data_IF_425552334229
#
_entry.id   IF_425552334229
#
_cell.length_a   1.000
_cell.length_b   1.000
_cell.length_c   1.000
_cell.angle_alpha   90.00
_cell.angle_beta   90.00
_cell.angle_gamma   90.00
#
_symmetry.space_group_name_H-M   'P 1'
#
loop_
_entity.id
_entity.type
_entity.pdbx_description
1 polymer ?
#
# COMPACT_ATOMS: atom_id res chain seq x y z
N UNK A 1 -30.40 11.56 3.54
CA UNK A 1 -29.16 11.00 3.69
C UNK A 1 -28.32 11.40 2.74
N UNK A 2 -27.86 12.51 2.46
CA UNK A 2 -26.84 12.27 1.25
C UNK A 2 -25.30 11.29 0.78
N UNK A 3 -25.92 10.97 -0.40
CA UNK A 3 -24.47 9.66 -0.47
C UNK A 3 -23.67 10.39 -0.70
N UNK A 4 -22.19 10.15 -0.54
CA UNK A 4 -20.72 10.72 -0.39
C UNK A 4 -21.01 10.84 -1.99
N UNK A 5 -21.24 10.35 -2.89
CA UNK A 5 -21.00 10.66 -4.53
C UNK A 5 -22.11 11.90 -4.97
N UNK A 6 -22.84 12.14 -4.07
CA UNK A 6 -23.57 13.62 -4.44
C UNK A 6 -22.88 14.19 -4.18
N UNK A 7 -21.88 14.47 -2.83
CA UNK A 7 -21.55 15.27 -1.77
C UNK A 7 -19.93 15.87 -2.20
N UNK A 8 -19.10 14.76 -3.43
CA UNK A 8 -17.92 15.02 -3.85
C UNK A 8 -17.50 14.58 -5.06
N UNK A 9 -16.71 15.59 -5.66
CA UNK A 9 -16.57 14.96 -6.93
C UNK A 9 -15.72 13.71 -7.07
N UNK A 10 -15.40 13.11 -8.12
CA UNK A 10 -14.13 11.60 -8.07
C UNK A 10 -12.81 12.08 -7.39
N UNK A 11 -12.61 13.37 -7.95
CA UNK A 11 -11.16 13.66 -7.58
C UNK A 11 -10.94 13.81 -5.82
N UNK A 12 -11.79 13.94 -5.62
CA UNK A 12 -12.02 14.60 -4.19
C UNK A 12 -12.44 13.28 -3.50
N UNK A 13 -13.09 12.30 -3.78
CA UNK A 13 -13.34 11.36 -3.40
C UNK A 13 -12.13 10.14 -3.40
N UNK A 14 -11.16 10.21 -4.74
CA UNK A 14 -10.13 9.37 -4.71
C UNK A 14 -8.48 9.77 -3.81
N UNK A 15 -8.96 11.52 -3.59
CA UNK A 15 -8.15 12.23 -2.74
C UNK A 15 -7.82 11.35 -1.06
N UNK A 16 -9.69 11.31 -0.66
CA UNK A 16 -9.82 11.20 0.48
C UNK A 16 -9.54 9.11 0.99
N UNK A 17 -10.09 8.72 -0.11
CA UNK A 17 -9.64 7.40 -0.20
C UNK A 17 -8.48 6.57 -0.39
N UNK A 18 -7.77 7.55 -0.85
CA UNK A 18 -5.84 7.31 -1.05
C UNK A 18 -5.56 7.68 0.63
N UNK A 19 -6.03 8.96 1.05
CA UNK A 19 -5.36 9.84 2.28
C UNK A 19 -5.81 8.15 3.25
N UNK A 20 -6.88 7.82 3.78
CA UNK A 20 -7.34 6.82 4.37
C UNK A 20 -6.92 5.22 3.85
N UNK A 21 -6.67 4.98 3.14
CA UNK A 21 -5.80 3.67 2.69
C UNK A 21 -4.87 3.90 3.11
N UNK A 22 -3.73 4.65 3.17
CA UNK A 22 -2.35 5.02 3.02
C UNK A 22 -2.46 4.89 4.85
N UNK A 23 -3.18 6.07 5.40
CA UNK A 23 -3.27 5.42 7.04
C UNK A 23 -3.50 4.63 7.80
N UNK A 24 -4.70 3.46 7.12
CA UNK A 24 -4.87 2.40 7.51
C UNK A 24 -3.62 1.21 7.02
N UNK A 25 -2.63 1.46 6.32
CA UNK A 25 -1.91 0.21 5.70
C UNK A 25 -0.57 0.48 6.32
N UNK A 26 -0.29 2.16 7.22
CA UNK A 26 1.12 2.12 8.14
C UNK A 26 0.30 1.89 8.88
N UNK A 27 -0.72 1.96 9.45
CA UNK A 27 -0.97 2.25 10.67
C UNK A 27 -0.64 0.57 11.31
N UNK A 28 -1.03 -0.40 10.55
CA UNK A 28 -0.98 -1.82 10.69
C UNK A 28 0.54 -2.40 10.65
N UNK A 29 1.44 -1.55 9.27
CA UNK A 29 2.57 -1.74 9.28
C UNK A 29 3.25 -1.31 11.08
N UNK A 30 2.92 -0.46 11.55
CA UNK A 30 3.12 -0.31 12.97
C UNK A 30 2.81 -1.00 14.59
N UNK A 31 1.67 -1.70 13.90
CA UNK A 31 1.53 -2.58 14.82
C UNK A 31 2.24 -3.86 14.98
N UNK A 32 2.54 -4.22 13.17
CA UNK A 32 3.70 -5.57 12.73
C UNK A 32 4.66 -5.15 13.25
N UNK A 33 5.22 -3.79 13.26
CA UNK A 33 6.45 -4.10 13.56
C UNK A 33 6.62 -3.79 15.29
N UNK A 34 5.26 -4.12 16.00
CA UNK A 34 5.35 -4.47 17.95
C UNK A 34 5.08 -2.75 18.37
N UNK A 35 5.27 -1.61 17.16
CA UNK A 35 5.61 0.04 17.81
C UNK A 35 3.61 0.53 18.13
N UNK A 36 2.58 -0.44 18.76
CA UNK A 36 1.75 -0.23 18.92
C UNK A 36 1.99 0.48 20.37
N UNK A 37 1.98 1.90 20.48
CA UNK A 37 1.96 2.49 21.78
C UNK A 37 0.82 2.40 22.59
N UNK A 38 1.36 2.21 23.91
CA UNK A 38 1.05 1.89 24.96
C UNK A 38 -0.27 2.36 25.33
N UNK A 39 0.06 4.00 25.55
CA UNK A 39 -0.98 4.96 25.36
C UNK A 39 -0.71 6.01 24.42
N UNK A 40 -1.83 6.68 24.00
CA UNK A 40 -2.34 7.47 22.53
C UNK A 40 -2.54 9.04 22.93
N UNK A 41 -0.83 9.04 24.14
CA UNK A 41 -0.47 10.59 24.10
C UNK A 41 -0.84 11.87 22.41
N UNK A 42 -1.39 12.77 22.93
CA UNK A 42 -2.00 13.60 22.33
C UNK A 42 -0.77 14.65 21.72
N UNK A 43 -0.28 14.58 21.11
CA UNK A 43 0.65 15.26 20.35
C UNK A 43 -0.10 16.47 19.40
N UNK A 44 0.21 17.90 19.96
CA UNK A 44 -0.03 18.87 18.23
C UNK A 44 0.46 18.94 17.59
N UNK A 45 0.98 18.51 16.89
CA UNK A 45 2.16 19.07 15.49
C UNK A 45 1.42 19.68 14.31
N UNK A 46 2.30 20.90 14.23
CA UNK A 46 1.32 21.81 12.38
C UNK A 46 1.36 20.68 11.22
N UNK A 47 0.63 20.41 10.43
CA UNK A 47 0.38 19.54 9.56
C UNK A 47 1.59 20.39 8.28
N UNK A 48 2.85 19.39 8.18
CA UNK A 48 3.43 19.38 7.91
C UNK A 48 2.97 20.39 6.16
N UNK A 49 4.02 21.33 5.58
CA UNK A 49 3.57 21.73 4.35
C UNK A 49 3.66 20.83 3.12
N UNK A 50 2.86 21.02 2.63
CA UNK A 50 2.62 19.73 1.31
C UNK A 50 3.63 20.83 0.13
N UNK A 51 4.33 19.58 -0.30
CA UNK A 51 5.50 20.44 -1.51
C UNK A 51 4.54 20.77 -2.59
N UNK A 52 5.12 21.87 -2.50
CA UNK A 52 4.47 23.41 -3.83
C UNK A 52 5.11 22.62 -5.25
N UNK A 53 5.69 21.69 -5.53
CA UNK A 53 6.58 21.37 -6.65
C UNK A 53 5.52 20.41 -7.04
N UNK A 54 5.62 20.67 -8.75
CA UNK A 54 4.87 19.38 -9.39
C UNK A 54 6.12 18.35 -9.78
N UNK A 55 5.48 17.18 -9.58
CA UNK A 55 6.65 15.74 -9.62
C UNK A 55 6.44 15.25 -10.79
N UNK A 56 7.17 15.53 -11.85
CA UNK A 56 6.98 15.03 -13.31
C UNK A 56 7.56 14.03 -13.46
N UNK A 57 7.18 13.08 -13.71
CA UNK A 57 7.33 11.73 -14.19
C UNK A 57 6.84 10.64 -15.61
N UNK A 58 7.54 10.16 -15.98
CA UNK A 58 6.80 9.54 -17.00
C UNK A 58 5.92 8.44 -16.63
N UNK A 59 4.91 8.39 -17.24
CA UNK A 59 3.51 7.69 -16.78
C UNK A 59 2.89 6.28 -17.69
N UNK A 60 3.56 5.32 -17.38
CA UNK A 60 3.13 3.90 -18.02
C UNK A 60 1.68 3.86 -17.92
N UNK A 61 1.31 3.82 -19.00
CA UNK A 61 -0.49 4.01 -19.09
C UNK A 61 -0.80 2.54 -18.65
N UNK A 62 0.39 1.50 -18.57
CA UNK A 62 -0.09 0.41 -18.23
C UNK A 62 -0.86 -0.09 -17.03
N UNK A 63 0.41 0.77 -16.07
CA UNK A 63 0.00 0.81 -14.86
C UNK A 63 -1.16 0.96 -14.17
N UNK A 64 -2.26 0.08 -13.49
CA UNK A 64 -3.49 -0.08 -12.96
C UNK A 64 -3.61 1.26 -12.04
N UNK A 65 -2.78 1.38 -11.19
CA UNK A 65 -2.39 2.38 -10.00
C UNK A 65 -2.50 3.29 -11.11
N UNK A 66 -1.82 4.03 -11.50
CA UNK A 66 -1.69 5.46 -12.49
C UNK A 66 -3.06 5.60 -13.15
N UNK A 67 -3.82 4.52 -13.92
CA UNK A 67 -5.25 4.95 -14.13
C UNK A 67 -5.67 5.10 -13.53
N UNK A 68 -5.88 4.34 -12.02
CA UNK A 68 -6.97 4.42 -10.86
C UNK A 68 -6.59 6.05 -9.88
N UNK A 69 -5.85 6.66 -9.99
CA UNK A 69 -5.26 7.67 -9.80
C UNK A 69 -5.50 9.05 -10.68
N UNK A 70 -5.17 8.75 -11.55
CA UNK A 70 -5.35 9.53 -12.90
C UNK A 70 -6.48 10.88 -12.56
N UNK A 71 -7.53 10.85 -11.75
CA UNK A 71 -8.59 12.55 -11.19
C UNK A 71 -7.67 13.36 -10.53
N UNK A 72 -5.94 12.83 -9.93
CA UNK A 72 -5.69 13.41 -8.75
C UNK A 72 -4.29 13.26 -9.37
N UNK A 73 -3.41 14.02 -10.60
CA UNK A 73 -2.28 14.11 -11.17
C UNK A 73 -1.19 14.38 -10.38
N UNK A 74 -1.15 15.00 -9.40
CA UNK A 74 0.11 15.46 -8.13
C UNK A 74 -0.11 14.77 -7.56
N UNK A 75 -0.66 13.52 -6.99
CA UNK A 75 -1.03 13.04 -6.13
C UNK A 75 -0.58 11.27 -6.90
N UNK A 76 -1.00 11.34 -7.81
CA UNK A 76 -0.62 10.18 -8.59
C UNK A 76 0.96 10.10 -8.89
N UNK A 77 1.41 11.29 -9.18
CA UNK A 77 2.88 10.86 -9.78
C UNK A 77 3.83 10.71 -8.50
N UNK A 78 3.10 11.06 -7.31
CA UNK A 78 3.93 11.24 -5.38
C UNK A 78 4.03 9.64 -5.19
N UNK A 79 2.46 9.37 -5.26
CA UNK A 79 2.40 7.55 -5.38
C UNK A 79 3.20 6.72 -5.90
N UNK A 80 3.54 6.96 -7.52
CA UNK A 80 4.37 6.49 -8.25
C UNK A 80 5.36 6.70 -8.10
N UNK A 81 6.05 7.95 -7.31
CA UNK A 81 7.55 7.87 -6.75
C UNK A 81 7.92 7.20 -5.40
N UNK A 82 6.76 7.24 -4.54
CA UNK A 82 6.84 6.30 -3.54
C UNK A 82 7.50 4.88 -3.88
N UNK A 83 5.83 4.24 -4.36
CA UNK A 83 6.03 3.01 -4.95
C UNK A 83 7.47 2.29 -5.76
N UNK A 84 8.14 3.60 -6.76
CA UNK A 84 9.26 3.27 -7.33
C UNK A 84 10.41 2.95 -6.37
N UNK A 85 10.21 3.89 -5.20
CA UNK A 85 11.26 3.93 -3.98
C UNK A 85 11.05 2.37 -3.40
N UNK A 86 10.23 2.05 -3.13
CA UNK A 86 9.84 0.43 -2.91
C UNK A 86 10.72 -0.33 -3.77
N UNK A 87 10.38 -0.35 -4.61
CA UNK A 87 11.09 -1.14 -6.03
C UNK A 87 12.40 -1.01 -5.95
N UNK A 88 13.42 0.25 -5.20
CA UNK A 88 14.66 0.48 -5.68
C UNK A 88 15.39 0.29 -4.15
N UNK A 89 14.82 -0.25 -3.19
CA UNK A 89 15.45 -0.32 -1.93
C UNK A 89 16.10 -1.57 -2.09
N UNK A 90 16.14 -2.49 -2.70
CA UNK A 90 16.62 -3.62 -3.64
C UNK A 90 16.89 -4.70 -1.81
N UNK A 91 16.26 -4.53 -0.72
CA UNK A 91 16.70 -5.28 0.59
C UNK A 91 15.93 -6.32 0.70
N UNK A 92 14.86 -6.66 -0.03
CA UNK A 92 14.47 -8.11 -0.12
C UNK A 92 13.86 -8.49 -1.33
N UNK A 93 13.88 -9.53 -1.48
CA UNK A 93 13.81 -10.44 -2.54
C UNK A 93 12.86 -9.49 -3.19
N UNK A 94 12.83 -9.01 -4.48
CA UNK A 94 12.10 -8.14 -5.72
C UNK A 94 10.72 -9.42 -6.09
N UNK A 95 11.27 -10.73 -6.39
CA UNK A 95 10.41 -11.61 -6.68
C UNK A 95 9.18 -11.90 -5.46
N UNK A 96 9.62 -12.01 -4.50
CA UNK A 96 8.92 -12.06 -3.37
C UNK A 96 8.12 -11.45 -3.01
N UNK A 97 8.20 -9.51 -2.75
CA UNK A 97 7.97 -8.29 -3.14
C UNK A 97 6.35 -8.65 -4.43
N UNK A 98 6.97 -9.09 -5.36
CA UNK A 98 5.89 -8.93 -6.32
C UNK A 98 4.91 -10.34 -6.15
N UNK A 99 4.96 -11.36 -5.47
CA UNK A 99 3.91 -12.02 -5.27
C UNK A 99 3.18 -11.67 -3.71
N UNK A 100 4.02 -11.23 -2.96
CA UNK A 100 2.93 -10.62 -1.84
C UNK A 100 2.10 -9.62 -2.78
N UNK A 101 2.49 -8.51 -3.33
CA UNK A 101 1.46 -7.68 -4.60
C UNK A 101 0.23 -8.31 -4.83
N UNK A 102 0.97 -9.57 -5.38
CA UNK A 102 -0.32 -10.37 -6.37
C UNK A 102 -1.06 -11.08 -5.24
N UNK A 103 -0.69 -11.55 -4.58
CA UNK A 103 -1.53 -12.17 -3.16
C UNK A 103 -2.84 -11.04 -2.72
N UNK A 104 -2.14 -9.53 -2.46
CA UNK A 104 -2.68 -8.62 -1.41
C UNK A 104 -3.76 -8.63 -2.59
N UNK A 105 -3.59 -8.68 -3.86
CA UNK A 105 -4.87 -7.83 -4.54
C UNK A 105 -5.91 -9.27 -5.23
N UNK A 106 -5.40 -10.38 -4.77
CA UNK A 106 -6.52 -11.26 -4.74
C UNK A 106 -7.05 -11.29 -3.32
N UNK A 107 -6.62 -11.24 -2.28
CA UNK A 107 -6.78 -11.12 -0.95
C UNK A 107 -8.10 -9.81 -0.96
N UNK A 108 -8.36 -8.86 -1.60
CA UNK A 108 -8.75 -7.57 -1.48
C UNK A 108 -9.84 -7.38 -2.37
N UNK A 109 -9.94 -9.09 -3.55
CA UNK A 109 -10.77 -8.46 -4.58
C UNK A 109 -10.86 -7.37 -5.53
N UNK A 110 -9.84 -6.95 -5.81
CA UNK A 110 -9.59 -5.70 -6.42
C UNK A 110 -10.18 -6.43 -7.87
N UNK A 111 -10.42 -5.77 -8.80
CA UNK A 111 -10.84 -5.63 -10.12
C UNK A 111 -9.76 -6.03 -10.53
N UNK A 112 -10.12 -7.53 -12.10
CA UNK A 112 -9.20 -8.41 -12.03
C UNK A 112 -7.85 -7.43 -13.28
N UNK A 113 -7.98 -5.97 -13.81
CA UNK A 113 -7.08 -5.79 -14.41
C UNK A 113 -5.96 -5.43 -13.43
N UNK A 114 -5.86 -5.47 -12.30
CA UNK A 114 -4.86 -5.46 -11.51
C UNK A 114 -4.09 -6.82 -11.29
N UNK A 115 -5.02 -7.94 -10.84
CA UNK A 115 -4.46 -9.16 -11.13
C UNK A 115 -3.47 -9.13 -12.24
N UNK A 116 -3.89 -9.62 -13.63
CA UNK A 116 -4.28 -9.47 -14.96
C UNK A 116 -2.57 -8.58 -15.78
N UNK A 117 -1.80 -7.41 -14.46
CA UNK A 117 -1.39 -6.93 -14.47
C UNK A 117 0.24 -7.12 -13.81
N UNK A 118 -0.27 -7.85 -12.96
CA UNK A 118 0.84 -7.88 -11.57
C UNK A 118 1.50 -9.48 -12.34
N UNK A 119 0.66 -10.42 -12.76
CA UNK A 119 0.50 -11.95 -12.86
C UNK A 119 1.88 -12.12 -13.42
N UNK A 120 3.08 -12.24 -13.91
CA UNK A 120 3.86 -11.98 -14.62
C UNK A 120 5.14 -13.70 -15.15
N UNK A 121 4.48 -14.76 -13.94
CA UNK A 121 4.91 -15.95 -14.44
C UNK A 121 4.77 -16.90 -12.70
N UNK A 122 4.44 -18.38 -13.44
CA UNK A 122 3.53 -19.58 -12.63
C UNK A 122 4.53 -19.76 -11.73
N UNK A 123 5.10 -19.04 -10.76
CA UNK A 123 6.23 -19.60 -9.53
C UNK A 123 5.05 -19.27 -8.24
N UNK A 124 4.26 -19.92 -7.86
CA UNK A 124 3.41 -20.40 -6.54
C UNK A 124 4.15 -20.32 -5.45
N UNK A 125 5.37 -20.05 -4.49
CA UNK A 125 5.98 -20.42 -3.88
C UNK A 125 5.67 -19.21 -3.40
N UNK A 126 4.74 -18.77 -1.92
CA UNK A 126 4.36 -17.74 -1.60
C UNK A 126 4.67 -18.20 -0.19
N UNK A 127 5.31 -16.94 0.60
CA UNK A 127 5.19 -16.79 2.21
C UNK A 127 4.44 -16.01 2.43
N UNK A 128 2.92 -17.23 2.02
CA UNK A 128 1.72 -17.41 2.13
C UNK A 128 0.71 -16.88 3.64
N UNK A 129 1.37 -17.03 4.53
CA UNK A 129 1.10 -16.50 5.60
C UNK A 129 1.48 -14.98 6.51
N UNK A 130 2.43 -14.27 5.74
CA UNK A 130 2.38 -12.40 6.38
C UNK A 130 1.82 -11.71 5.50
N UNK A 131 1.34 -12.04 4.38
CA UNK A 131 0.45 -11.20 3.53
C UNK A 131 -0.88 -11.41 4.17
N UNK A 132 -1.67 -12.62 4.19
CA UNK A 132 -3.00 -12.61 5.02
C UNK A 132 -3.41 -12.21 6.38
N UNK A 133 -1.91 -12.94 7.51
CA UNK A 133 -1.71 -12.01 8.48
C UNK A 133 -2.00 -10.60 8.34
N UNK A 134 -0.89 -9.80 7.24
CA UNK A 134 -1.01 -8.52 7.29
C UNK A 134 -2.66 -8.14 7.21
N UNK A 135 -3.15 -8.31 6.15
CA UNK A 135 -4.87 -8.19 5.58
C UNK A 135 -5.68 -8.61 6.55
N UNK A 136 -5.85 -9.73 7.29
CA UNK A 136 -6.58 -9.60 8.28
C UNK A 136 -6.65 -9.99 9.55
N UNK A 137 -5.45 -10.22 10.32
CA UNK A 137 -4.77 -9.86 11.56
C UNK A 137 -3.43 -9.96 11.87
N UNK A 138 -3.17 -8.40 11.61
CA UNK A 138 -1.70 -7.98 11.56
C UNK A 138 -1.26 -8.00 12.96
N UNK A 139 -2.26 -8.29 14.29
CA UNK A 139 -1.73 -8.95 15.12
C UNK A 139 -0.91 -9.99 15.37
N UNK A 140 -1.14 -11.03 14.37
CA UNK A 140 -0.69 -12.46 14.36
C UNK A 140 0.72 -12.54 13.65
N UNK A 141 1.06 -11.50 13.51
CA UNK A 141 2.65 -11.42 12.91
C UNK A 141 3.53 -11.19 14.34
N UNK A 142 4.16 -12.62 14.25
CA UNK A 142 4.87 -12.99 15.47
C UNK A 142 6.18 -11.82 15.94
N UNK A 143 6.72 -11.88 16.84
CA UNK A 143 8.36 -11.12 16.99
C UNK A 143 9.32 -12.54 16.42
N UNK A 144 8.96 -13.35 16.28
CA UNK A 144 9.90 -14.66 15.63
C UNK A 144 10.33 -14.56 14.09
N UNK A 145 8.63 -14.17 13.57
CA UNK A 145 8.78 -14.21 12.14
C UNK A 145 9.42 -12.61 11.80
N UNK A 146 9.42 -11.82 12.37
CA UNK A 146 10.32 -10.24 12.73
C UNK A 146 11.62 -10.59 12.44
N UNK A 147 12.46 -11.25 13.64
CA UNK A 147 13.46 -12.03 13.78
C UNK A 147 14.25 -12.61 12.84
N UNK A 148 13.59 -13.37 12.36
CA UNK A 148 13.75 -14.45 11.36
C UNK A 148 14.19 -13.51 9.80
N UNK A 149 12.81 -12.33 9.14
CA UNK A 149 13.62 -11.93 8.72
C UNK A 149 14.55 -11.10 8.58
N UNK A 150 14.44 -10.27 10.07
CA UNK A 150 15.81 -9.35 10.22
C UNK A 150 17.28 -10.46 10.24
N UNK A 151 17.35 -11.17 10.62
CA UNK A 151 18.14 -12.56 10.49
C UNK A 151 18.93 -12.82 8.78
N UNK A 152 18.12 -12.79 8.03
CA UNK A 152 18.01 -13.10 6.69
C UNK A 152 18.36 -12.00 6.13
N UNK A 153 17.39 -10.85 5.81
CA UNK A 153 17.05 -9.60 5.57
C UNK A 153 17.93 -8.26 5.98
N UNK A 154 18.31 -8.23 7.30
CA UNK A 154 18.19 -7.11 7.99
C UNK A 154 17.17 -6.70 8.35
N UNK A 155 17.43 -5.35 8.92
CA UNK A 155 16.37 -4.21 9.72
C UNK A 155 15.55 -3.03 8.34
N UNK A 156 16.22 -3.41 7.31
CA UNK A 156 15.73 -2.50 6.29
C UNK A 156 14.99 -3.50 5.32
N UNK A 157 15.59 -4.56 5.31
CA UNK A 157 14.72 -6.15 4.72
C UNK A 157 13.60 -5.58 5.19
N UNK A 158 13.47 -5.60 6.69
CA UNK A 158 11.83 -5.95 7.16
C UNK A 158 11.18 -4.58 7.02
N UNK A 159 11.86 -3.69 6.90
CA UNK A 159 11.33 -2.29 6.12
C UNK A 159 10.71 -1.67 4.38
N UNK A 160 11.39 -2.86 3.73
CA UNK A 160 11.01 -2.81 2.92
C UNK A 160 9.89 -3.72 1.93
N UNK A 161 9.54 -5.10 3.13
CA UNK A 161 8.85 -6.11 2.92
C UNK A 161 7.25 -4.77 4.03
N UNK A 162 7.58 -4.01 5.31
CA UNK A 162 6.41 -3.85 5.28
C UNK A 162 6.23 -2.41 4.89
N UNK A 163 6.67 -1.83 4.73
CA UNK A 163 6.27 -1.08 3.09
C UNK A 163 5.93 -1.41 2.00
N UNK A 164 5.80 -2.54 1.49
CA UNK A 164 5.05 -3.55 0.21
C UNK A 164 3.91 -3.60 0.54
N UNK A 165 3.45 -4.42 2.11
CA UNK A 165 2.56 -4.36 2.46
C UNK A 165 1.43 -3.83 2.93
N UNK A 166 2.18 -2.38 3.88
CA UNK A 166 1.16 -1.36 3.96
C UNK A 166 0.90 -0.37 2.77
N UNK A 167 1.80 -0.16 1.68
CA UNK A 167 1.11 0.54 0.43
C UNK A 167 0.27 -0.57 -0.43
N UNK A 168 0.39 -1.41 -0.08
CA UNK A 168 -0.70 -2.58 -1.44
C UNK A 168 -2.15 -2.37 -0.17
N UNK A 169 -1.82 -2.89 0.73
CA UNK A 169 -3.00 -2.58 1.60
C UNK A 169 -3.55 -1.33 1.52
N UNK A 170 -3.21 -0.45 1.33
CA UNK A 170 -3.97 1.08 1.06
C UNK A 170 -4.54 1.21 -0.07
N UNK A 171 -3.83 1.12 -0.98
CA UNK A 171 -4.06 1.38 -2.39
C UNK A 171 -5.18 -0.07 -2.99
N UNK A 172 -4.86 -1.28 -2.60
CA UNK A 172 -6.13 -1.91 -3.37
C UNK A 172 -7.30 -1.58 -2.46
N UNK A 173 -7.29 -1.56 -1.11
CA UNK A 173 -8.52 -0.78 -0.50
C UNK A 173 -9.16 0.32 -1.40
N UNK A 174 -8.35 1.32 -1.61
CA UNK A 174 -8.99 2.63 -2.60
C UNK A 174 -8.83 1.59 -4.10
N UNK A 175 -8.67 1.24 -4.47
CA UNK A 175 -9.10 0.48 -5.80
C UNK A 175 -10.63 -0.42 -5.44
N UNK A 176 -10.45 -1.50 -4.59
CA UNK A 176 -11.66 -1.55 -4.40
C UNK A 176 -12.97 -0.93 -3.84
N UNK A 177 -12.86 0.43 -3.81
CA UNK A 177 -13.66 1.52 -3.38
C UNK A 177 -14.13 2.06 -4.59
N UNK A 178 -13.31 2.81 -4.81
CA UNK A 178 -13.22 3.62 -6.42
C UNK A 178 -13.61 2.78 -7.43
N UNK A 179 -13.70 1.59 -7.91
CA UNK A 179 -14.38 0.53 -8.58
C UNK A 179 -15.33 0.18 -8.57
N UNK A 180 -15.54 -0.64 -7.44
CA UNK A 180 -17.40 -0.89 -7.22
C UNK A 180 -17.99 0.70 -7.21
N UNK A 181 -17.52 1.65 -7.70
CA UNK A 181 -18.56 2.72 -7.88
C UNK A 181 -18.84 3.12 -9.04
N UNK A 182 -17.81 2.61 -10.01
CA UNK A 182 -18.26 2.83 -11.64
C UNK A 182 -19.30 1.74 -12.44
#
# INVERSE_FOLDING_TARGET
MVEIKDAYTRSQITELALGLGLFHGFSKMLIALGREPSEMETTVIPTPTAPTDLLNIDVDETNPIAALLSPIPNLRNRWLNLENSLWTMDKYPKNELEKIRLRMANLLRVDSKYIASYDKNDSITVAQNISDQFVFDVRSITSDQRKKIVSEFGTEGLLNLMLCLALYDGIFRVAATIDSWQ
#
